data_IF_998248849413
#
_entry.id   IF_998248849413
#
_cell.length_a   1.000
_cell.length_b   1.000
_cell.length_c   1.000
_cell.angle_alpha   90.00
_cell.angle_beta   90.00
_cell.angle_gamma   90.00
#
_symmetry.space_group_name_H-M   'P 1'
#
loop_
_entity.id
_entity.type
_entity.pdbx_description
1 polymer ?
#
# COMPACT_ATOMS: atom_id res chain seq x y z
N UNK A 1 35.50 -20.18 -17.88
CA UNK A 1 34.10 -20.51 -16.93
C UNK A 1 33.59 -19.40 -16.94
N UNK A 2 32.18 -19.06 -17.90
CA UNK A 2 31.79 -17.65 -17.64
C UNK A 2 31.04 -17.64 -16.63
N UNK A 3 31.10 -16.69 -15.67
CA UNK A 3 30.84 -16.26 -14.67
C UNK A 3 29.04 -16.69 -14.44
N UNK A 4 27.62 -17.09 -13.94
CA UNK A 4 26.68 -16.57 -14.73
C UNK A 4 26.22 -15.16 -14.63
N UNK A 5 25.63 -14.83 -15.44
CA UNK A 5 25.46 -13.35 -15.37
C UNK A 5 24.22 -13.26 -14.81
N UNK A 6 24.54 -12.16 -13.69
CA UNK A 6 23.42 -11.84 -12.76
C UNK A 6 22.00 -11.43 -13.47
N UNK A 7 20.97 -11.99 -12.84
CA UNK A 7 19.66 -11.33 -13.25
C UNK A 7 18.91 -10.61 -12.51
N UNK A 8 17.97 -9.99 -12.98
CA UNK A 8 16.82 -9.37 -12.19
C UNK A 8 17.05 -7.77 -11.79
N UNK A 9 18.55 -7.29 -11.86
CA UNK A 9 18.77 -5.66 -11.93
C UNK A 9 18.74 -5.11 -13.04
N UNK A 10 17.34 -5.00 -13.34
CA UNK A 10 16.65 -4.34 -14.62
C UNK A 10 16.20 -2.96 -14.75
N UNK A 11 16.85 -1.61 -15.11
CA UNK A 11 15.64 -0.29 -15.25
C UNK A 11 14.81 -0.49 -16.14
N UNK A 12 13.21 0.50 -16.03
CA UNK A 12 12.48 0.84 -16.31
C UNK A 12 12.56 2.21 -17.44
N UNK A 13 12.54 1.77 -19.15
CA UNK A 13 12.89 3.17 -19.90
C UNK A 13 11.45 4.01 -19.20
N UNK A 14 11.69 5.59 -19.17
CA UNK A 14 10.74 6.92 -19.18
C UNK A 14 10.56 7.24 -20.50
N UNK A 15 8.69 6.40 -20.52
CA UNK A 15 8.28 6.27 -21.49
C UNK A 15 7.40 7.82 -21.64
N UNK A 16 7.74 9.11 -21.36
CA UNK A 16 7.82 10.36 -20.99
C UNK A 16 6.65 10.83 -19.80
N UNK A 17 7.56 11.12 -18.91
CA UNK A 17 7.21 11.95 -17.10
C UNK A 17 6.43 10.46 -16.85
N UNK A 18 7.53 9.00 -16.79
CA UNK A 18 6.86 7.69 -16.56
C UNK A 18 7.20 7.21 -15.16
N UNK A 19 8.14 8.42 -14.27
CA UNK A 19 8.65 7.99 -13.20
C UNK A 19 8.09 7.83 -12.19
N UNK A 20 6.97 8.34 -11.87
CA UNK A 20 6.38 7.91 -10.75
C UNK A 20 6.01 6.07 -10.94
N UNK A 21 5.80 5.83 -11.64
CA UNK A 21 5.13 4.43 -12.07
C UNK A 21 6.18 3.19 -12.25
N UNK A 22 7.41 4.00 -13.03
CA UNK A 22 8.62 2.83 -13.24
C UNK A 22 8.76 2.76 -11.30
N UNK A 23 8.84 3.48 -10.43
CA UNK A 23 8.92 3.28 -9.34
C UNK A 23 8.43 2.91 -8.59
N UNK A 24 7.09 2.67 -8.56
CA UNK A 24 6.17 1.57 -8.22
C UNK A 24 6.02 0.70 -8.54
N UNK A 25 6.44 -0.16 -10.10
CA UNK A 25 6.48 -1.27 -10.52
C UNK A 25 7.77 -1.75 -9.84
N UNK A 26 8.79 -0.93 -10.08
CA UNK A 26 9.97 -1.63 -9.36
C UNK A 26 9.86 -1.60 -7.62
N UNK A 27 9.35 -1.26 -7.08
CA UNK A 27 8.74 -1.67 -5.33
C UNK A 27 7.85 -2.87 -5.59
N UNK A 28 6.87 -2.68 -6.83
CA UNK A 28 5.97 -4.27 -6.78
C UNK A 28 6.62 -5.04 -6.58
N UNK A 29 7.04 -5.27 -7.51
CA UNK A 29 7.82 -6.39 -8.04
C UNK A 29 9.00 -6.96 -6.96
N UNK A 30 9.38 -5.88 -5.97
CA UNK A 30 10.33 -6.41 -5.28
C UNK A 30 9.97 -7.20 -3.38
N UNK A 31 8.05 -6.95 -3.70
CA UNK A 31 7.61 -7.65 -3.06
C UNK A 31 7.23 -8.94 -3.14
N UNK A 32 8.08 -9.74 -2.82
CA UNK A 32 8.11 -11.66 -2.98
C UNK A 32 7.19 -12.08 -3.89
N UNK A 33 6.17 -11.77 -2.89
CA UNK A 33 5.09 -12.65 -3.20
C UNK A 33 4.43 -12.28 -4.17
N UNK A 34 3.62 -10.48 -4.77
CA UNK A 34 3.46 -10.28 -6.02
C UNK A 34 4.33 -11.00 -7.11
N UNK A 35 6.02 -10.66 -6.77
CA UNK A 35 6.44 -11.73 -7.89
C UNK A 35 6.21 -12.74 -8.62
N UNK A 36 5.86 -13.90 -7.37
CA UNK A 36 5.62 -15.49 -7.27
C UNK A 36 4.43 -15.32 -7.56
N UNK A 37 3.37 -14.49 -7.44
CA UNK A 37 1.81 -14.34 -8.25
C UNK A 37 1.92 -14.13 -9.46
N UNK A 38 2.87 -13.09 -10.06
CA UNK A 38 2.37 -12.72 -11.18
C UNK A 38 3.37 -12.73 -12.07
N UNK A 39 4.69 -13.56 -11.90
CA UNK A 39 5.32 -14.17 -13.26
C UNK A 39 4.99 -15.56 -13.03
N UNK A 40 5.30 -15.94 -14.43
CA UNK A 40 5.38 -17.42 -14.97
C UNK A 40 3.93 -18.14 -15.07
N UNK A 41 2.90 -17.14 -15.91
CA UNK A 41 1.24 -16.87 -15.73
C UNK A 41 0.60 -17.78 -14.35
N UNK A 42 0.77 -17.81 -13.28
CA UNK A 42 0.51 -18.41 -12.19
C UNK A 42 -0.75 -17.63 -11.90
N UNK A 43 -1.03 -16.53 -12.47
CA UNK A 43 -2.09 -15.71 -12.20
C UNK A 43 -3.08 -15.81 -13.19
N UNK A 44 -2.73 -16.49 -14.12
CA UNK A 44 -3.89 -16.73 -15.07
C UNK A 44 -5.10 -18.32 -14.23
N UNK A 45 -4.77 -18.54 -13.67
CA UNK A 45 -5.81 -19.70 -13.01
C UNK A 45 -6.53 -18.88 -12.14
N UNK A 46 -6.42 -17.28 -11.63
CA UNK A 46 -7.00 -16.75 -10.49
C UNK A 46 -7.98 -15.96 -11.53
N UNK A 47 -7.59 -15.58 -12.70
CA UNK A 47 -8.59 -14.57 -14.01
C UNK A 47 -10.22 -15.28 -14.38
N UNK A 48 -10.94 -14.60 -13.77
CA UNK A 48 -12.22 -14.63 -14.13
C UNK A 48 -12.41 -14.46 -15.77
N UNK A 49 -13.41 -14.97 -16.08
CA UNK A 49 -13.92 -14.51 -17.52
C UNK A 49 -14.89 -14.67 -17.87
N UNK A 50 -15.68 -13.69 -18.50
CA UNK A 50 -16.93 -13.40 -19.01
C UNK A 50 -17.68 -13.92 -19.04
N UNK A 51 -19.26 -14.40 -19.26
CA UNK A 51 -19.77 -15.02 -19.75
C UNK A 51 -19.40 -15.70 -21.20
N UNK A 52 -18.64 -14.57 -22.16
CA UNK A 52 -17.92 -14.88 -23.55
C UNK A 52 -16.25 -15.44 -23.48
N UNK A 53 -16.39 -15.87 -22.12
CA UNK A 53 -15.00 -16.56 -22.09
C UNK A 53 -13.66 -15.25 -22.54
N UNK A 54 -14.01 -13.55 -22.43
CA UNK A 54 -13.13 -12.89 -22.50
C UNK A 54 -12.82 -12.50 -21.66
N UNK A 55 -11.18 -12.02 -21.01
CA UNK A 55 -11.15 -11.26 -19.99
C UNK A 55 -11.13 -9.96 -19.61
N UNK A 56 -11.25 -9.55 -18.51
CA UNK A 56 -11.87 -8.27 -18.13
C UNK A 56 -11.08 -7.08 -18.24
N UNK A 57 -11.04 -6.16 -18.50
CA UNK A 57 -10.24 -4.75 -19.43
C UNK A 57 -8.95 -5.34 -17.99
N UNK A 58 -9.07 -4.54 -16.55
CA UNK A 58 -8.31 -4.76 -15.67
C UNK A 58 -7.38 -5.69 -16.10
N UNK A 59 -7.96 -7.21 -16.18
CA UNK A 59 -7.12 -8.32 -16.43
C UNK A 59 -5.83 -8.35 -17.61
N UNK A 60 -6.33 -7.41 -18.33
CA UNK A 60 -5.32 -7.13 -19.80
C UNK A 60 -4.44 -6.24 -18.64
N UNK A 61 -4.43 -5.42 -17.80
CA UNK A 61 -3.29 -4.81 -17.62
C UNK A 61 -2.83 -5.79 -16.83
N UNK A 62 -3.26 -6.13 -16.20
CA UNK A 62 -2.51 -6.87 -14.86
C UNK A 62 -1.35 -7.71 -15.48
N UNK A 63 -2.20 -8.49 -17.11
CA UNK A 63 -0.88 -9.44 -17.71
C UNK A 63 -0.18 -8.69 -18.40
N UNK A 64 -0.13 -7.52 -18.39
CA UNK A 64 1.04 -6.44 -18.84
C UNK A 64 2.18 -6.58 -18.30
N UNK A 65 1.33 -5.97 -16.96
CA UNK A 65 2.72 -6.16 -16.21
C UNK A 65 3.31 -6.93 -15.28
N UNK A 66 2.71 -8.54 -15.39
CA UNK A 66 3.16 -9.46 -15.59
C UNK A 66 4.72 -10.13 -16.64
N UNK A 67 3.76 -9.19 -17.80
CA UNK A 67 4.83 -9.77 -18.73
C UNK A 67 6.57 -8.54 -18.57
N UNK A 68 5.84 -7.28 -17.67
CA UNK A 68 7.13 -6.60 -17.54
C UNK A 68 7.75 -7.05 -16.30
N UNK A 69 7.50 -7.56 -14.85
CA UNK A 69 7.88 -8.57 -14.18
C UNK A 69 8.81 -9.34 -14.36
N UNK A 70 8.13 -10.53 -15.43
CA UNK A 70 9.02 -11.52 -15.98
C UNK A 70 9.96 -11.17 -16.67
N UNK A 71 10.02 -10.24 -17.70
CA UNK A 71 11.25 -9.39 -18.62
C UNK A 71 12.23 -9.17 -17.34
N UNK A 72 11.75 -8.37 -16.36
CA UNK A 72 12.90 -7.82 -15.48
C UNK A 72 13.41 -8.95 -14.46
N UNK A 73 13.01 -9.84 -14.09
CA UNK A 73 13.50 -10.69 -13.51
C UNK A 73 14.47 -11.83 -14.79
N UNK A 74 14.11 -12.02 -15.56
CA UNK A 74 14.98 -13.02 -16.43
C UNK A 74 15.94 -11.69 -17.57
N UNK A 75 15.91 -10.72 -17.25
CA UNK A 75 16.86 -9.80 -17.83
C UNK A 75 17.97 -9.73 -16.68
N UNK A 76 19.10 -9.69 -17.97
CA UNK A 76 21.10 -9.12 -17.92
C UNK A 76 20.95 -7.95 -16.71
N UNK A 77 21.45 -8.14 -15.79
CA UNK A 77 21.72 -7.17 -14.38
C UNK A 77 22.25 -5.96 -15.08
N UNK A 78 21.57 -4.67 -15.32
CA UNK A 78 22.60 -3.47 -15.78
C UNK A 78 21.41 -3.30 -16.65
N UNK A 79 20.65 -4.14 -17.50
CA UNK A 79 19.78 -3.55 -18.57
C UNK A 79 18.97 -3.29 -18.26
N UNK A 80 18.23 -2.60 -19.44
CA UNK A 80 16.89 -1.39 -19.49
C UNK A 80 15.80 -1.84 -20.31
N UNK A 81 14.58 -2.33 -19.48
CA UNK A 81 13.41 -2.78 -20.11
C UNK A 81 12.49 -1.42 -20.91
N UNK A 82 11.86 -1.53 -21.92
CA UNK A 82 10.83 -0.33 -22.31
C UNK A 82 9.80 -1.03 -22.01
N UNK A 83 8.96 -0.37 -21.23
CA UNK A 83 7.54 -1.16 -20.52
C UNK A 83 6.35 -0.26 -21.77
N UNK A 84 7.05 0.00 -22.80
CA UNK A 84 5.58 0.85 -24.01
C UNK A 84 4.97 -0.44 -24.27
N UNK A 85 4.50 -1.42 -24.10
CA UNK A 85 3.71 -2.24 -24.32
C UNK A 85 2.30 -2.24 -22.85
N UNK A 86 3.02 -2.38 -21.85
CA UNK A 86 2.38 -1.99 -20.58
C UNK A 86 1.90 -0.52 -20.66
N UNK A 87 2.29 0.58 -21.22
CA UNK A 87 1.67 1.76 -21.33
C UNK A 87 0.52 1.84 -22.32
N UNK A 88 1.11 1.46 -22.94
CA UNK A 88 0.17 1.01 -24.51
C UNK A 88 -1.44 0.46 -23.79
N UNK A 89 -1.20 -0.36 -23.51
CA UNK A 89 -2.41 -1.12 -22.82
C UNK A 89 -2.87 -0.81 -21.47
N UNK A 90 -2.30 0.17 -21.06
CA UNK A 90 -2.93 0.99 -19.65
C UNK A 90 -3.32 1.95 -20.04
N UNK A 91 -3.35 2.89 -21.19
CA UNK A 91 -3.94 4.06 -21.64
C UNK A 91 -5.17 3.36 -22.10
N UNK A 92 -4.69 2.49 -23.18
CA UNK A 92 -6.44 1.92 -23.71
C UNK A 92 -7.58 1.27 -22.68
N UNK A 93 -6.68 0.77 -21.01
CA UNK A 93 -7.65 0.62 -20.35
C UNK A 93 -9.18 1.10 -19.32
N UNK A 94 -7.87 2.69 -19.25
CA UNK A 94 -8.17 3.65 -18.03
C UNK A 94 -9.16 5.00 -18.65
N UNK A 95 -9.04 4.49 -20.22
CA UNK A 95 -9.60 5.34 -20.99
C UNK A 95 -11.34 5.96 -20.30
N UNK A 96 -11.66 6.51 -20.37
CA UNK A 96 -13.42 7.11 -20.03
C UNK A 96 -13.49 6.57 -18.14
N UNK A 97 -12.84 6.29 -17.64
CA UNK A 97 -12.47 5.46 -15.88
C UNK A 97 -12.24 6.60 -15.22
N UNK A 98 -12.18 6.27 -14.06
CA UNK A 98 -12.00 7.39 -12.79
C UNK A 98 -10.64 7.61 -12.71
N UNK A 99 -9.51 6.98 -13.62
CA UNK A 99 -8.47 6.79 -13.54
C UNK A 99 -7.76 7.54 -15.13
N UNK A 100 -8.39 8.22 -15.74
CA UNK A 100 -8.33 8.55 -17.20
C UNK A 100 -7.09 9.54 -17.44
N UNK A 101 -6.84 9.71 -15.90
CA UNK A 101 -5.81 11.21 -15.90
C UNK A 101 -4.69 10.62 -16.25
N UNK A 102 -4.01 9.11 -15.98
CA UNK A 102 -3.42 8.11 -16.90
C UNK A 102 -3.04 7.78 -18.14
N UNK A 103 -4.07 8.29 -19.18
CA UNK A 103 -3.82 8.37 -20.72
C UNK A 103 -2.88 9.65 -21.01
N UNK A 104 -2.69 10.75 -19.84
CA UNK A 104 -2.15 11.87 -20.53
C UNK A 104 -0.56 11.54 -20.42
N UNK A 105 0.11 11.89 -21.06
CA UNK A 105 1.99 11.92 -20.62
C UNK A 105 1.81 13.54 -20.10
N UNK A 106 1.58 13.15 -18.96
CA UNK A 106 2.13 14.01 -17.63
C UNK A 106 2.48 13.26 -16.09
N UNK A 107 3.05 14.61 -15.48
CA UNK A 107 3.20 13.99 -13.94
C UNK A 107 2.32 13.33 -13.19
N UNK A 108 2.33 12.37 -12.65
CA UNK A 108 1.64 12.10 -11.65
C UNK A 108 2.00 11.52 -10.82
N UNK A 109 0.92 11.60 -9.93
CA UNK A 109 1.67 11.18 -8.39
C UNK A 109 1.50 9.56 -7.84
N UNK A 110 2.51 8.83 -7.72
CA UNK A 110 3.38 7.94 -7.57
C UNK A 110 2.14 6.79 -6.22
N UNK A 111 1.54 7.35 -5.66
CA UNK A 111 0.68 6.95 -4.57
C UNK A 111 -0.96 6.91 -5.11
N UNK A 112 -1.12 7.53 -5.93
CA UNK A 112 -2.54 7.32 -6.68
C UNK A 112 -2.52 6.15 -7.89
N UNK A 113 -0.72 6.20 -8.19
CA UNK A 113 -0.87 4.71 -9.38
C UNK A 113 -0.93 3.82 -8.72
N UNK A 114 -0.02 3.53 -6.95
CA UNK A 114 0.07 2.50 -6.90
C UNK A 114 -1.35 2.18 -6.43
N UNK A 115 -2.26 3.09 -5.78
CA UNK A 115 -3.75 2.58 -5.66
C UNK A 115 -4.51 1.92 -6.87
N UNK A 116 -4.34 2.24 -7.49
CA UNK A 116 -5.11 1.91 -9.33
C UNK A 116 -3.94 0.72 -9.52
N UNK A 117 -2.62 0.46 -9.52
CA UNK A 117 -2.30 -1.04 -9.57
C UNK A 117 -2.74 -1.89 -8.03
N UNK A 118 -2.86 -1.99 -7.46
CA UNK A 118 -3.78 -2.25 -5.96
C UNK A 118 -4.57 -2.96 -6.08
N UNK A 119 -5.64 -1.98 -6.99
CA UNK A 119 -6.91 -2.25 -7.14
C UNK A 119 -7.19 -2.93 -8.35
N UNK A 120 -6.21 -2.61 -9.35
CA UNK A 120 -6.24 -3.70 -10.88
C UNK A 120 -5.93 -5.15 -10.30
N UNK A 121 -4.96 -4.94 -9.51
CA UNK A 121 -4.53 -6.51 -9.28
C UNK A 121 -5.65 -7.11 -8.40
N UNK A 122 -6.41 -6.66 -7.52
CA UNK A 122 -7.14 -7.31 -6.56
C UNK A 122 -8.57 -7.53 -7.66
N UNK A 123 -9.27 -6.65 -8.34
CA UNK A 123 -10.03 -6.82 -9.05
C UNK A 123 -10.13 -8.39 -10.01
N UNK A 124 -8.78 -7.88 -10.94
CA UNK A 124 -8.68 -8.84 -11.81
C UNK A 124 -8.42 -10.49 -11.23
N UNK A 125 -7.87 -10.63 -9.56
CA UNK A 125 -7.56 -11.83 -9.35
C UNK A 125 -8.62 -12.22 -8.11
N UNK A 126 -9.98 -11.63 -8.25
CA UNK A 126 -10.88 -11.98 -6.90
C UNK A 126 -11.71 -12.49 -7.49
N UNK A 127 -12.14 -13.37 -6.21
CA UNK A 127 -13.52 -14.03 -6.28
C UNK A 127 -14.27 -14.24 -5.09
N UNK A 128 -15.30 -14.78 -5.63
CA UNK A 128 -16.28 -15.17 -3.96
C UNK A 128 -15.78 -15.91 -4.03
N UNK A 129 -15.34 -16.33 -2.10
CA UNK A 129 -15.36 -17.16 -1.37
C UNK A 129 -16.51 -17.52 -0.12
N UNK A 130 -16.25 -18.67 0.56
CA UNK A 130 -17.13 -18.73 1.53
C UNK A 130 -16.54 -18.61 3.14
N UNK A 131 -16.83 -17.48 3.79
CA UNK A 131 -16.10 -17.50 4.85
C UNK A 131 -17.15 -17.42 6.01
N UNK A 132 -17.07 -18.85 7.19
CA UNK A 132 -17.17 -18.77 7.68
C UNK A 132 -17.51 -18.20 9.37
N UNK A 133 -17.70 -17.24 10.20
CA UNK A 133 -17.37 -17.05 11.16
C UNK A 133 -17.62 -18.43 12.45
N UNK A 134 -16.96 -18.98 12.70
CA UNK A 134 -16.69 -19.85 14.05
C UNK A 134 -17.40 -19.00 15.39
N UNK A 135 -18.49 -19.21 15.56
CA UNK A 135 -19.09 -18.35 16.88
C UNK A 135 -19.60 -19.23 17.84
N UNK A 136 -18.67 -18.87 18.90
CA UNK A 136 -19.33 -18.85 20.03
C UNK A 136 -20.33 -17.95 20.70
N UNK A 137 -21.31 -18.05 21.46
CA UNK A 137 -22.17 -17.04 22.04
C UNK A 137 -20.79 -15.50 22.57
N UNK A 138 -20.61 -14.46 22.42
CA UNK A 138 -20.19 -13.61 23.09
C UNK A 138 -20.62 -13.39 24.59
N UNK A 139 -19.71 -13.80 25.41
CA UNK A 139 -20.16 -12.79 26.98
C UNK A 139 -19.83 -11.48 27.14
N UNK A 140 -18.37 -11.27 26.73
CA UNK A 140 -17.78 -9.98 26.64
C UNK A 140 -17.94 -9.08 25.82
N UNK A 141 -17.99 -7.31 26.47
CA UNK A 141 -17.85 -6.48 25.03
C UNK A 141 -16.53 -6.70 24.29
N UNK A 142 -15.06 -6.86 24.61
CA UNK A 142 -14.05 -7.82 23.94
C UNK A 142 -14.15 -8.95 22.95
N UNK A 143 -14.96 -9.58 23.05
CA UNK A 143 -15.57 -10.86 22.31
C UNK A 143 -16.67 -10.30 21.15
N UNK A 144 -17.43 -9.40 21.48
CA UNK A 144 -18.41 -9.24 21.09
C UNK A 144 -17.66 -7.90 19.35
N UNK A 145 -17.01 -6.87 20.29
CA UNK A 145 -16.16 -6.44 19.40
C UNK A 145 -15.38 -7.58 17.98
N UNK A 146 -14.50 -8.60 18.69
CA UNK A 146 -14.16 -9.32 17.91
C UNK A 146 -14.65 -10.20 16.69
N UNK A 147 -16.20 -10.81 17.11
CA UNK A 147 -16.95 -10.94 16.30
C UNK A 147 -17.55 -9.65 15.15
N UNK A 148 -17.61 -8.74 15.49
CA UNK A 148 -17.82 -7.48 14.78
C UNK A 148 -16.98 -6.93 13.93
N UNK A 149 -15.70 -7.23 14.26
CA UNK A 149 -14.44 -6.88 13.24
C UNK A 149 -14.47 -7.90 12.48
N UNK A 150 -15.05 -9.60 12.49
CA UNK A 150 -14.89 -10.65 11.22
C UNK A 150 -15.86 -10.60 10.65
N UNK A 151 -17.12 -9.81 11.70
CA UNK A 151 -18.45 -9.74 10.40
C UNK A 151 -18.11 -8.27 9.44
N UNK A 152 -16.87 -7.49 9.80
CA UNK A 152 -17.09 -6.04 8.77
C UNK A 152 -16.04 -7.04 7.63
N UNK A 153 -14.86 -7.60 7.97
CA UNK A 153 -13.86 -8.66 6.76
C UNK A 153 -14.67 -9.54 6.21
N UNK A 154 -15.45 -10.03 6.83
CA UNK A 154 -16.26 -10.88 5.88
C UNK A 154 -17.43 -10.09 4.96
N UNK A 155 -18.04 -9.10 5.34
CA UNK A 155 -18.56 -8.61 4.66
C UNK A 155 -18.30 -7.90 3.36
N UNK A 156 -16.68 -6.74 3.49
CA UNK A 156 -15.98 -6.39 2.59
C UNK A 156 -15.28 -7.18 1.59
N UNK A 157 -14.59 -8.65 2.21
CA UNK A 157 -13.97 -9.30 1.28
C UNK A 157 -14.49 -10.60 0.93
N UNK A 158 -15.78 -11.06 1.48
CA UNK A 158 -16.89 -12.75 0.73
C UNK A 158 -16.84 -12.49 -0.53
N UNK A 159 -17.49 -12.18 -1.11
CA UNK A 159 -17.27 -11.90 -2.52
C UNK A 159 -17.08 -10.93 -4.31
N UNK A 160 -15.43 -10.65 -3.02
CA UNK A 160 -14.30 -10.31 -3.99
C UNK A 160 -12.83 -10.59 -3.17
N UNK A 161 -12.64 -11.54 -2.58
CA UNK A 161 -11.51 -12.30 -2.25
C UNK A 161 -9.83 -12.88 -3.52
N UNK A 162 -9.23 -11.73 -3.04
CA UNK A 162 -7.89 -12.52 -3.74
C UNK A 162 -6.85 -12.23 -2.94
N UNK A 163 -6.11 -13.05 -3.65
CA UNK A 163 -4.42 -13.16 -2.58
C UNK A 163 -3.97 -12.02 -1.88
N UNK A 164 -4.19 -10.70 -2.85
CA UNK A 164 -3.58 -9.75 -2.58
C UNK A 164 -4.32 -9.12 -0.92
N UNK A 165 -5.56 -9.43 -0.35
CA UNK A 165 -5.98 -9.21 0.63
C UNK A 165 -5.14 -9.51 1.99
N UNK A 166 -4.67 -10.62 1.94
CA UNK A 166 -3.66 -10.94 2.83
C UNK A 166 -2.38 -10.24 2.79
N UNK A 167 -2.18 -9.86 1.18
CA UNK A 167 -0.95 -9.33 1.67
C UNK A 167 -0.96 -8.08 1.68
N UNK A 168 -1.84 -7.31 1.25
CA UNK A 168 -2.44 -5.69 1.47
C UNK A 168 -3.09 -4.84 2.50
N UNK A 169 -4.12 -5.89 2.34
CA UNK A 169 -5.28 -5.47 3.55
C UNK A 169 -4.86 -5.59 4.81
N UNK A 170 -5.16 -4.48 5.62
CA UNK A 170 -5.52 -4.46 7.27
C UNK A 170 -6.91 -4.25 7.88
N UNK A 171 -7.42 -3.85 8.94
CA UNK A 171 -8.56 -3.93 9.76
C UNK A 171 -7.99 -2.30 10.43
N UNK A 172 -8.54 -1.15 10.76
CA UNK A 172 -8.60 -0.11 11.26
C UNK A 172 -9.85 -0.16 12.43
N UNK A 173 -9.68 0.14 13.88
CA UNK A 173 -10.72 -0.03 14.98
C UNK A 173 -10.61 1.16 15.24
N UNK A 174 -12.36 1.98 14.25
CA UNK A 174 -12.50 3.48 14.46
C UNK A 174 -13.58 3.21 15.68
N UNK A 175 -13.03 4.89 16.55
CA UNK A 175 -13.89 4.71 17.68
C UNK A 175 -14.27 6.48 17.45
N UNK A 176 -15.67 6.19 17.54
CA UNK A 176 -16.43 7.73 17.76
C UNK A 176 -16.95 7.97 18.79
N UNK A 177 -16.20 9.02 19.98
CA UNK A 177 -16.71 9.53 21.47
C UNK A 177 -17.17 10.74 21.13
N UNK A 178 -18.94 10.60 21.60
CA UNK A 178 -19.45 12.18 21.52
C UNK A 178 -18.99 12.87 22.45
N UNK A 179 -18.83 14.11 22.47
CA UNK A 179 -18.41 15.47 23.28
C UNK A 179 -19.26 15.44 24.19
N UNK A 180 -20.53 15.61 24.61
CA UNK A 180 -21.08 15.41 25.13
C UNK A 180 -21.50 14.61 26.27
N UNK A 181 -22.29 13.43 25.88
CA UNK A 181 -22.90 12.49 26.29
C UNK A 181 -21.33 11.24 26.89
N UNK A 182 -20.35 11.71 25.80
CA UNK A 182 -18.74 10.53 26.43
C UNK A 182 -19.12 8.97 25.81
N UNK A 183 -20.49 9.07 25.16
CA UNK A 183 -21.28 7.43 24.52
C UNK A 183 -19.50 6.91 23.73
N UNK A 184 -19.13 6.41 23.45
CA UNK A 184 -17.98 5.69 22.38
C UNK A 184 -19.00 4.61 21.20
N UNK A 185 -19.17 5.02 20.08
CA UNK A 185 -19.17 3.86 19.18
C UNK A 185 -17.84 3.55 18.67
N UNK A 186 -18.01 1.96 18.59
CA UNK A 186 -16.81 1.12 17.88
C UNK A 186 -17.01 0.47 16.17
N UNK A 187 -16.27 1.19 15.28
CA UNK A 187 -16.36 0.59 13.68
C UNK A 187 -15.15 0.25 13.15
N UNK A 188 -15.01 -0.31 12.16
CA UNK A 188 -13.74 -0.78 11.55
C UNK A 188 -14.02 -0.73 9.98
N UNK A 189 -12.84 -0.52 9.73
CA UNK A 189 -12.27 0.06 8.30
C UNK A 189 -11.46 -0.65 7.97
N UNK A 190 -11.19 -0.86 6.08
CA UNK A 190 -10.38 -2.06 6.10
C UNK A 190 -9.05 -0.59 5.39
N UNK A 191 -8.35 -0.99 5.60
CA UNK A 191 -6.96 -0.35 4.55
C UNK A 191 -6.30 -0.91 3.81
N UNK A 192 -5.05 -0.36 3.10
CA UNK A 192 -4.24 -0.97 2.23
C UNK A 192 -2.84 0.04 2.23
N UNK A 193 -2.99 1.01 2.37
CA UNK A 193 -2.29 2.01 2.84
C UNK A 193 -2.38 2.60 4.31
N UNK A 194 -1.24 3.11 5.08
CA UNK A 194 -1.48 3.93 6.07
C UNK A 194 -0.82 5.46 6.00
N UNK A 195 -1.35 6.42 6.09
CA UNK A 195 -0.73 7.89 6.47
C UNK A 195 0.13 7.99 7.62
N UNK A 196 1.07 8.30 7.24
CA UNK A 196 2.26 8.85 8.32
C UNK A 196 1.77 10.98 7.99
N UNK A 197 1.76 11.33 9.44
CA UNK A 197 1.88 13.11 9.30
C UNK A 197 3.37 13.61 9.21
N UNK A 198 3.27 13.75 8.65
CA UNK A 198 4.67 15.09 8.77
C UNK A 198 4.86 16.08 8.45
N UNK A 199 5.37 16.40 9.97
CA UNK A 199 5.66 18.07 10.73
C UNK A 199 6.20 18.96 9.78
N UNK A 200 4.72 19.75 9.93
CA UNK A 200 5.35 21.82 9.25
C UNK A 200 6.63 22.45 9.34
N UNK A 201 6.67 22.27 11.06
CA UNK A 201 7.92 22.99 11.74
C UNK A 201 9.32 22.70 11.49
N UNK A 202 9.19 21.92 10.59
CA UNK A 202 11.02 21.31 10.09
C UNK A 202 11.50 20.52 11.38
N UNK A 203 10.48 19.84 12.28
CA UNK A 203 11.45 19.47 13.68
C UNK A 203 11.41 18.01 12.78
N UNK A 204 12.32 16.89 12.60
CA UNK A 204 12.37 15.56 12.10
C UNK A 204 11.55 14.64 13.25
N UNK A 205 11.12 13.63 11.98
CA UNK A 205 9.92 12.81 12.92
C UNK A 205 10.32 11.70 12.62
N UNK A 206 9.94 11.14 13.46
CA UNK A 206 10.39 9.23 13.55
C UNK A 206 8.75 8.89 13.05
N UNK A 207 9.02 7.65 12.15
CA UNK A 207 7.73 7.00 11.33
C UNK A 207 7.08 6.44 12.25
N UNK A 208 7.01 6.21 13.71
CA UNK A 208 6.25 5.68 14.24
C UNK A 208 5.08 6.92 14.96
N UNK A 209 6.03 8.00 15.51
CA UNK A 209 5.20 8.91 16.04
C UNK A 209 4.35 9.76 14.99
N UNK A 210 5.30 9.62 13.50
CA UNK A 210 3.64 10.04 12.60
C UNK A 210 2.63 9.35 12.13
N UNK A 211 2.26 7.89 12.43
CA UNK A 211 1.16 7.08 12.56
C UNK A 211 0.64 7.19 14.04
N UNK A 212 1.12 7.56 15.43
CA UNK A 212 0.51 7.35 15.84
C UNK A 212 -0.41 9.33 15.88
N UNK A 213 0.16 10.05 15.33
CA UNK A 213 -0.37 11.53 15.23
C UNK A 213 -1.28 11.11 14.46
N UNK A 214 -1.75 10.54 13.10
CA UNK A 214 -2.67 10.35 12.30
C UNK A 214 -3.43 9.43 12.86
N UNK A 215 -3.17 8.93 13.99
CA UNK A 215 -4.30 7.79 14.77
C UNK A 215 -5.19 8.15 16.02
N UNK A 216 -4.20 9.39 16.76
CA UNK A 216 -4.78 10.08 17.77
C UNK A 216 -6.42 10.78 16.71
N UNK A 217 -6.32 11.21 15.60
CA UNK A 217 -7.53 11.17 15.12
C UNK A 217 -7.74 13.06 15.29
N UNK A 218 -9.52 13.27 15.26
CA UNK A 218 -9.98 14.86 14.71
C UNK A 218 -11.06 14.81 15.75
N UNK A 219 -11.69 15.83 15.94
CA UNK A 219 -12.55 16.78 16.52
C UNK A 219 -14.04 16.70 15.15
N UNK A 220 -14.97 15.74 15.07
CA UNK A 220 -15.89 15.85 13.88
C UNK A 220 -16.88 16.77 14.32
N UNK A 221 -17.37 17.92 13.74
CA UNK A 221 -18.37 18.67 14.06
C UNK A 221 -19.58 18.26 13.28
N UNK A 222 -20.93 18.52 13.75
CA UNK A 222 -22.17 17.98 13.43
C UNK A 222 -22.27 16.53 13.53
N UNK A 223 -21.84 15.86 15.03
CA UNK A 223 -22.17 14.43 14.72
C UNK A 223 -23.64 13.82 15.16
N UNK A 224 -24.25 13.02 14.70
CA UNK A 224 -25.43 12.89 15.21
C UNK A 224 -25.34 11.29 16.17
N UNK A 225 -25.45 12.05 17.60
CA UNK A 225 -25.11 11.20 18.94
C UNK A 225 -26.67 10.08 19.20
N UNK A 226 -26.70 8.98 18.82
CA UNK A 226 -28.07 8.09 19.02
C UNK A 226 -28.69 8.40 20.67
N UNK A 227 -27.81 8.83 21.60
CA UNK A 227 -28.08 9.02 22.97
C UNK A 227 -28.17 10.94 23.06
N UNK A 228 -27.87 11.18 22.20
CA UNK A 228 -28.08 12.76 22.16
C UNK A 228 -28.98 13.57 21.30
N UNK A 229 -30.10 12.39 20.68
CA UNK A 229 -30.43 12.61 19.32
C UNK A 229 -31.83 13.07 20.10
N UNK A 230 -32.61 14.46 18.99
CA UNK A 230 -31.96 15.58 17.87
C UNK A 230 -30.91 16.05 18.04
N UNK A 231 -30.17 16.28 18.69
CA UNK A 231 -29.44 17.43 19.19
C UNK A 231 -27.87 17.21 18.30
N UNK A 232 -27.63 17.33 17.47
CA UNK A 232 -26.07 17.23 16.97
C UNK A 232 -24.77 17.97 17.96
N UNK A 233 -24.42 17.31 17.98
CA UNK A 233 -23.25 17.40 18.86
C UNK A 233 -21.83 17.00 17.85
N UNK A 234 -20.64 17.12 18.94
CA UNK A 234 -19.15 17.23 17.95
C UNK A 234 -18.71 15.80 18.71
N UNK A 235 -17.37 15.15 17.72
CA UNK A 235 -17.61 14.08 18.90
C UNK A 235 -15.89 14.05 17.85
N UNK A 236 -15.14 13.14 18.67
CA UNK A 236 -13.78 12.96 18.74
C UNK A 236 -13.55 11.38 18.25
N UNK A 237 -12.69 11.56 16.81
CA UNK A 237 -12.84 10.21 15.78
C UNK A 237 -11.47 9.63 16.28
N UNK A 238 -10.83 9.01 16.64
CA UNK A 238 -9.45 7.97 16.94
C UNK A 238 -9.73 7.00 16.28
N UNK A 239 -8.66 6.34 15.57
CA UNK A 239 -8.02 5.19 15.19
C UNK A 239 -7.20 4.00 15.82
N UNK A 240 -7.07 2.69 15.72
CA UNK A 240 -5.92 2.11 16.20
C UNK A 240 -5.71 0.94 15.44
N UNK A 241 -5.03 -0.15 15.34
CA UNK A 241 -4.93 -0.96 14.46
C UNK A 241 -5.26 -2.22 14.87
N UNK A 242 -5.90 -2.95 14.40
CA UNK A 242 -7.12 -4.34 14.63
C UNK A 242 -6.36 -5.55 14.00
N UNK A 243 -6.24 -5.12 12.82
CA UNK A 243 -5.52 -6.10 11.90
C UNK A 243 -4.45 -5.36 10.40
N UNK A 244 -3.19 -6.15 10.92
CA UNK A 244 -1.96 -5.87 10.32
C UNK A 244 -2.31 -6.83 8.85
N UNK A 245 -1.58 -6.34 7.46
CA UNK A 245 -1.51 -7.03 6.40
C UNK A 245 -0.14 -7.85 6.54
N UNK A 246 0.85 -9.07 5.35
CA UNK A 246 1.95 -9.08 5.51
C UNK A 246 2.88 -7.80 4.76
N UNK A 247 2.53 -7.58 3.55
CA UNK A 247 2.98 -6.28 3.20
C UNK A 247 2.58 -4.75 3.83
N UNK A 248 2.63 -4.15 4.80
CA UNK A 248 2.76 -2.91 5.36
C UNK A 248 3.11 -1.55 4.16
N UNK A 249 2.15 -1.08 4.12
CA UNK A 249 2.21 0.30 2.97
C UNK A 249 2.21 1.85 3.73
N UNK A 250 3.02 2.59 3.82
CA UNK A 250 3.14 3.82 4.65
C UNK A 250 3.08 4.65 3.60
N UNK A 251 1.97 5.31 3.96
CA UNK A 251 2.21 6.82 2.32
C UNK A 251 2.33 7.99 3.53
N UNK A 252 3.47 8.97 3.24
CA UNK A 252 3.49 9.88 3.87
C UNK A 252 2.95 11.53 3.29
N UNK A 253 2.06 11.78 4.33
CA UNK A 253 1.29 13.24 3.92
C UNK A 253 2.43 14.56 3.57
N UNK A 254 3.05 14.24 2.39
CA UNK A 254 3.98 15.51 2.07
C UNK A 254 3.49 16.40 1.78
N UNK A 255 2.22 16.49 0.96
CA UNK A 255 1.48 17.64 -0.14
C UNK A 255 0.75 18.14 1.04
N UNK A 256 0.66 19.45 1.09
CA UNK A 256 -0.45 20.43 1.67
C UNK A 256 -1.74 20.47 0.59
N UNK A 257 -2.74 20.57 1.10
CA UNK A 257 -3.91 21.34 -0.02
C UNK A 257 -3.54 22.47 -0.74
N UNK A 258 -2.83 23.15 -0.52
CA UNK A 258 -1.83 24.36 -1.37
C UNK A 258 -1.03 23.94 -1.99
N UNK A 259 -0.97 22.85 -2.30
CA UNK A 259 0.19 22.45 -3.47
C UNK A 259 1.72 22.66 -3.25
N UNK A 260 1.60 22.93 -1.46
CA UNK A 260 3.38 22.50 -1.38
C UNK A 260 3.68 21.12 -0.61
N UNK A 261 4.71 21.06 -1.14
CA UNK A 261 5.79 19.95 -0.56
C UNK A 261 6.54 20.56 0.87
N UNK A 262 6.35 18.99 1.93
CA UNK A 262 6.81 19.28 3.20
C UNK A 262 8.10 18.70 2.66
N UNK A 263 8.95 19.26 3.42
CA UNK A 263 10.53 18.81 2.73
C UNK A 263 11.24 18.50 4.63
N UNK A 264 10.62 18.38 5.34
CA UNK A 264 11.30 17.66 6.74
C UNK A 264 11.27 16.63 6.97
N UNK A 265 12.74 16.55 7.40
CA UNK A 265 13.28 15.03 7.61
C UNK A 265 12.76 14.52 8.33
N UNK A 266 12.75 13.31 7.81
CA UNK A 266 11.91 12.26 8.66
C UNK A 266 13.37 11.02 8.82
N UNK A 267 12.99 9.78 9.67
CA UNK A 267 13.83 9.07 10.51
C UNK A 267 12.51 7.99 10.45
N UNK A 268 12.94 6.52 10.07
CA UNK A 268 12.37 5.13 10.38
C UNK A 268 13.34 3.99 10.18
N UNK A 269 12.50 2.76 11.10
CA UNK A 269 13.70 1.64 10.95
C UNK A 269 13.95 0.94 9.63
N UNK A 270 15.31 1.07 9.30
CA UNK A 270 15.92 0.49 8.58
C UNK A 270 16.71 -0.87 8.06
N UNK A 271 17.39 -1.12 9.56
CA UNK A 271 17.81 -2.60 10.04
C UNK A 271 16.89 -2.84 11.19
N UNK A 272 16.83 -2.25 11.96
CA UNK A 272 15.78 -2.80 12.96
C UNK A 272 14.13 -2.88 12.46
N UNK A 273 13.63 -3.75 12.98
CA UNK A 273 12.05 -4.11 12.38
C UNK A 273 11.55 -2.74 13.27
N UNK A 274 10.70 -2.44 12.45
CA UNK A 274 9.40 -1.67 12.51
C UNK A 274 8.62 -2.61 13.66
N UNK A 275 8.32 -1.44 15.01
CA UNK A 275 7.66 -2.33 16.03
C UNK A 275 6.41 -1.75 16.09
N UNK A 276 4.91 -2.40 15.91
CA UNK A 276 3.76 -1.59 15.22
C UNK A 276 2.51 -1.88 16.84
N UNK A 277 3.07 -2.80 17.79
CA UNK A 277 2.42 -3.39 19.01
C UNK A 277 1.61 -2.23 19.17
N UNK A 278 2.28 -0.77 19.46
CA UNK A 278 1.91 0.47 20.19
C UNK A 278 0.29 1.05 19.40
N UNK A 279 0.59 0.48 17.97
CA UNK A 279 -0.18 0.91 17.52
C UNK A 279 -1.77 0.41 17.53
N UNK A 280 -1.81 -1.15 18.34
CA UNK A 280 -2.78 -1.60 17.98
C UNK A 280 -3.85 -1.43 19.31
N UNK A 281 -5.16 -1.29 18.81
CA UNK A 281 -6.31 -1.68 19.74
C UNK A 281 -5.95 -2.25 20.48
N UNK A 282 -5.99 -2.05 21.98
CA UNK A 282 -6.31 -2.79 23.54
C UNK A 282 -6.98 -4.48 23.08
N UNK A 283 -8.21 -3.95 22.33
CA UNK A 283 -9.14 -5.46 22.33
C UNK A 283 -8.83 -6.40 20.98
N UNK A 284 -7.96 -6.01 20.41
CA UNK A 284 -7.23 -6.77 19.07
C UNK A 284 -6.60 -8.06 19.78
N UNK A 285 -7.36 -9.11 18.97
CA UNK A 285 -6.56 -10.60 19.49
C UNK A 285 -4.91 -11.01 18.89
N UNK A 286 -4.93 -9.98 17.24
CA UNK A 286 -3.36 -9.94 16.61
C UNK A 286 -2.55 -9.03 17.75
N UNK A 287 -2.96 -8.26 18.70
CA UNK A 287 -1.62 -7.26 19.27
C UNK A 287 -0.81 -7.55 19.80
N UNK A 288 -0.87 -9.24 20.40
CA UNK A 288 0.16 -9.75 20.72
C UNK A 288 0.96 -11.04 19.97
N UNK A 289 0.42 -11.18 18.88
CA UNK A 289 1.11 -11.63 17.67
C UNK A 289 2.07 -11.28 17.37
N UNK A 290 2.86 -11.84 15.77
CA UNK A 290 4.07 -11.10 14.80
C UNK A 290 3.43 -9.14 14.30
N UNK A 291 4.27 -8.23 15.47
CA UNK A 291 3.68 -6.97 14.82
C UNK A 291 4.95 -6.34 14.25
N UNK A 292 5.71 -6.80 14.00
CA UNK A 292 7.27 -6.52 13.56
C UNK A 292 7.70 -6.33 12.30
N UNK A 293 8.06 -6.13 11.17
CA UNK A 293 7.92 -5.29 10.31
C UNK A 293 9.62 -4.69 9.58
N UNK A 294 10.05 -5.35 8.83
CA UNK A 294 11.70 -5.11 7.84
C UNK A 294 11.30 -4.49 6.86
N UNK A 295 11.92 -3.45 6.11
CA UNK A 295 11.83 -2.22 5.49
C UNK A 295 12.05 -3.31 4.10
N UNK A 296 11.53 -2.87 2.88
CA UNK A 296 11.83 -3.81 1.97
C UNK A 296 12.12 -2.73 0.78
N UNK A 297 11.28 -1.77 0.59
CA UNK A 297 11.53 -0.73 -0.59
C UNK A 297 10.78 0.75 -0.37
N UNK A 298 11.67 1.63 -0.96
CA UNK A 298 11.31 2.94 -0.71
C UNK A 298 10.90 3.78 -1.98
N UNK A 299 9.73 4.42 -1.90
CA UNK A 299 9.72 5.64 -3.31
C UNK A 299 10.06 6.53 -2.78
N UNK A 300 11.05 7.51 -3.32
CA UNK A 300 11.24 8.75 -3.02
C UNK A 300 10.65 9.60 -4.12
N UNK A 301 10.41 11.08 -3.92
CA UNK A 301 10.19 11.99 -4.76
C UNK A 301 11.16 13.34 -4.25
N UNK A 302 11.70 13.60 -5.42
CA UNK A 302 12.44 14.43 -5.59
C UNK A 302 11.69 15.83 -6.31
N UNK A 303 11.93 17.27 -5.47
CA UNK A 303 11.82 18.44 -6.63
C UNK A 303 10.29 19.09 -5.21
N UNK A 304 10.02 19.72 -6.14
CA UNK A 304 8.11 20.44 -5.47
C UNK A 304 7.16 19.81 -5.81
N UNK A 305 6.28 19.88 -5.65
CA UNK A 305 4.72 19.75 -6.12
C UNK A 305 4.37 20.11 -7.81
N UNK A 306 4.88 21.15 -8.00
CA UNK A 306 4.64 21.53 -9.76
C UNK A 306 5.43 20.82 -10.17
N UNK A 307 6.51 19.65 -9.72
CA UNK A 307 7.05 19.21 -10.51
C UNK A 307 8.24 18.60 -10.20
N UNK A 308 8.55 17.01 -10.58
CA UNK A 308 10.01 16.51 -9.60
C UNK A 308 10.15 15.11 -10.44
N UNK A 309 11.20 14.04 -9.59
CA UNK A 309 11.29 13.16 -10.36
C UNK A 309 10.99 11.86 -9.00
N UNK A 310 10.78 10.94 -9.30
CA UNK A 310 10.25 9.60 -8.80
C UNK A 310 11.64 8.84 -8.68
N UNK A 311 12.16 8.15 -7.57
CA UNK A 311 13.13 7.09 -7.66
C UNK A 311 12.33 5.82 -7.13
N UNK A 312 13.11 4.58 -7.06
CA UNK A 312 12.92 3.83 -5.79
C UNK A 312 14.26 2.77 -5.14
N UNK A 313 14.00 2.76 -4.02
CA UNK A 313 15.29 2.38 -3.35
C UNK A 313 14.49 0.93 -3.37
N UNK A 314 15.29 -0.38 -3.86
CA UNK A 314 14.36 -2.02 -3.28
C UNK A 314 15.44 -2.75 -2.81
N UNK A 315 15.45 -3.57 -1.68
CA UNK A 315 16.44 -4.54 -1.54
C UNK A 315 15.99 -6.00 -2.17
N UNK A 316 17.26 -6.11 -3.19
CA UNK A 316 17.32 -7.02 -3.61
C UNK A 316 16.98 -8.79 -3.03
N UNK A 317 16.03 -9.28 -2.74
CA UNK A 317 15.91 -11.12 -2.48
C UNK A 317 16.44 -12.00 -2.59
N UNK A 318 18.00 -12.02 -3.38
CA UNK A 318 18.66 -13.39 -3.74
C UNK A 318 20.14 -12.33 -2.83
N UNK A 319 20.64 -11.18 -2.74
CA UNK A 319 21.47 -10.64 -2.40
C UNK A 319 21.77 -10.43 -1.04
N UNK A 320 20.22 -9.66 -0.63
CA UNK A 320 20.00 -8.50 0.24
C UNK A 320 20.71 -7.20 0.30
N UNK A 321 21.02 -7.25 -0.86
CA UNK A 321 21.99 -5.73 -1.08
C UNK A 321 20.52 -4.99 -1.56
N UNK A 322 20.54 -3.75 -0.88
CA UNK A 322 20.24 -2.58 -1.76
C UNK A 322 20.80 -2.02 -2.78
N UNK A 323 19.87 -1.54 -4.07
CA UNK A 323 19.62 -1.19 -5.34
C UNK A 323 18.62 0.12 -5.16
N UNK A 324 19.37 1.71 -5.97
CA UNK A 324 18.45 2.63 -6.12
C UNK A 324 18.14 2.36 -8.07
N UNK A 325 16.88 2.59 -8.08
CA UNK A 325 16.17 2.26 -9.89
C UNK A 325 15.86 4.28 -9.86
N UNK A 326 16.38 4.22 -10.75
CA UNK A 326 16.43 5.74 -11.31
C UNK A 326 15.98 5.70 -12.78
N UNK A 327 14.57 5.68 -13.32
CA UNK A 327 14.34 4.86 -14.41
C UNK A 327 15.31 3.94 -15.05
N UNK A 328 15.94 3.77 -16.17
CA UNK A 328 16.74 3.13 -16.77
C UNK A 328 17.70 2.45 -16.41
N UNK A 329 18.48 3.69 -15.13
CA UNK A 329 19.65 3.69 -14.14
C UNK A 329 19.25 2.22 -12.95
N UNK A 330 20.14 1.58 -12.76
CA UNK A 330 20.18 0.78 -11.30
C UNK A 330 21.69 1.10 -11.11
N UNK A 331 21.51 1.36 -9.79
CA UNK A 331 23.39 0.93 -9.35
C UNK A 331 22.76 0.66 -8.15
N UNK A 332 23.85 -0.06 -7.46
CA UNK A 332 24.10 -0.71 -5.93
C UNK A 332 24.22 0.56 -4.72
N UNK A 333 23.25 0.45 -3.83
CA UNK A 333 23.86 1.37 -2.61
C UNK A 333 24.28 0.64 -1.31
N UNK A 334 24.85 1.48 -0.52
CA UNK A 334 25.72 0.55 0.60
C UNK A 334 24.53 0.69 1.59
N UNK A 335 23.87 1.65 1.65
CA UNK A 335 22.34 1.24 2.79
C UNK A 335 20.93 2.34 1.62
N UNK A 336 19.79 1.85 2.49
CA UNK A 336 18.71 2.95 2.29
C UNK A 336 19.09 4.10 3.15
N UNK A 337 18.43 5.47 2.12
CA UNK A 337 18.44 6.35 2.32
C UNK A 337 17.15 7.08 2.86
N UNK A 338 16.50 7.21 4.31
CA UNK A 338 15.16 7.48 4.10
C UNK A 338 15.76 9.02 4.82
N UNK A 339 14.59 10.14 4.58
CA UNK A 339 15.48 11.81 4.47
C UNK A 339 13.65 12.66 4.03
N UNK A 340 13.93 13.46 3.43
CA UNK A 340 13.08 14.76 2.94
C UNK A 340 12.71 14.15 1.49
N UNK A 341 13.30 13.35 1.09
CA UNK A 341 12.43 12.70 -0.73
C UNK A 341 11.56 11.36 -0.16
N UNK A 342 11.62 10.89 0.98
CA UNK A 342 11.03 9.32 1.21
C UNK A 342 9.31 9.86 1.14
N UNK A 343 8.74 9.26 0.14
CA UNK A 343 7.54 9.18 -0.33
C UNK A 343 6.32 7.94 0.11
N UNK A 344 6.66 7.05 -0.20
CA UNK A 344 6.32 5.88 0.14
C UNK A 344 7.05 4.75 0.54
N UNK A 345 6.91 4.03 1.67
CA UNK A 345 7.91 3.04 2.22
C UNK A 345 7.09 1.93 2.59
N UNK A 346 7.13 0.43 2.40
CA UNK A 346 7.04 -1.01 2.03
C UNK A 346 7.89 -1.76 2.86
N UNK A 347 6.85 -2.02 3.84
CA UNK A 347 7.39 -2.84 5.00
C UNK A 347 6.64 -4.85 4.81
N UNK A 348 7.77 -5.52 4.68
CA UNK A 348 7.33 -6.89 5.04
C UNK A 348 7.36 -7.14 6.44
N UNK A 349 6.12 -8.16 6.73
CA UNK A 349 6.22 -8.60 8.07
C UNK A 349 7.38 -9.86 8.30
N UNK A 350 8.27 -9.84 9.25
CA UNK A 350 9.10 -10.27 9.76
C UNK A 350 8.50 -11.65 10.60
N UNK A 351 9.35 -12.90 9.83
CA UNK A 351 9.39 -14.37 10.48
C UNK A 351 8.09 -15.00 9.88
N UNK A 352 7.61 -14.32 8.53
CA UNK A 352 6.46 -14.97 7.65
C UNK A 352 6.39 -15.64 6.37
#
# INVERSE_FOLDING_TARGET
>A
MDTPQKKGLVGLQNCGLTCYANAVLQCLRHIDRVAWIFTEGRYNTLFKKDASGKRLQQQTVVASFSEVIHLQENGVSGGTLSPRGFWKTLRECVKDTVYDQFCMTAPHDAHEFLMFMLESLHESTSMGVEMQIMKSTPKTNTEKRVVKALETWKEEFSKQYSPLVDLFYGLLHVKMTCSKCKTTTHRWETFNTLKGVVSKEGTPTDLLGMLQEEMKGEEIEGYSCDTCSPVRTTAHRSSSIWRLPRTLIICLKRFTFDGRKIHTKITAPTVEPLAMKELFSEDSPEKNGQTEYALRCVVDHHGSSGGGHYTSQCKDKNSGEWHIYDDENVRQIPAVHIGESTYILFYERSGV
#
